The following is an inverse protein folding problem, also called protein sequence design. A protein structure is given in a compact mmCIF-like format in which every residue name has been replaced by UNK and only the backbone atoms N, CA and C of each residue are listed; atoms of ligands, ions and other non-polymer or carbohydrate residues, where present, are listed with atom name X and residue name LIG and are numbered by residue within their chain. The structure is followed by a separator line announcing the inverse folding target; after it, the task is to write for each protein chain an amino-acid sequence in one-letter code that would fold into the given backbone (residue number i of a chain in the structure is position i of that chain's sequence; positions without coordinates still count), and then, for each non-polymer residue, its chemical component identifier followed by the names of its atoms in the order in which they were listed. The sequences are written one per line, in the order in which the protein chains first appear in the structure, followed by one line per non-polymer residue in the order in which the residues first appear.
data_IF_696577717057
#
_entry.id   IF_696577717057
#
_cell.length_a   1.000
_cell.length_b   1.000
_cell.length_c   1.000
_cell.angle_alpha   90.00
_cell.angle_beta   90.00
_cell.angle_gamma   90.00
#
_symmetry.space_group_name_H-M   'P 1'
#
loop_
_entity.id
_entity.type
_entity.pdbx_description
1 polymer ?
#
# COMPACT_ATOMS: atom_id res chain seq x y z
N UNK A 1 -14.99 -9.96 -0.42
CA UNK A 1 -15.60 -8.84 -1.05
C UNK A 1 -15.43 -7.79 0.25
N UNK A 2 -15.86 -7.94 1.22
CA UNK A 2 -15.88 -7.43 2.22
C UNK A 2 -14.15 -6.36 2.77
N UNK A 3 -13.67 -6.94 1.99
CA UNK A 3 -11.76 -6.61 2.60
C UNK A 3 -11.75 -5.78 1.63
N UNK A 4 -11.92 -5.75 -0.01
CA UNK A 4 -11.99 -5.65 -1.30
C UNK A 4 -12.81 -4.36 -1.12
N UNK A 5 -13.78 -3.81 -0.48
CA UNK A 5 -14.59 -2.43 -0.52
C UNK A 5 -13.75 -1.77 0.73
N UNK A 6 -13.63 -2.56 1.89
CA UNK A 6 -12.80 -1.68 2.84
C UNK A 6 -11.21 -0.90 2.58
N UNK A 7 -11.08 -1.50 1.98
CA UNK A 7 -9.13 -1.31 1.03
C UNK A 7 -9.40 -0.12 0.08
N UNK A 8 -10.79 -0.06 -0.61
CA UNK A 8 -10.74 1.19 -1.74
C UNK A 8 -11.24 2.52 -0.85
N UNK A 9 -12.28 1.86 0.34
CA UNK A 9 -12.98 3.30 1.01
C UNK A 9 -11.72 3.99 1.97
N UNK A 10 -10.61 3.45 2.41
CA UNK A 10 -9.15 4.01 3.16
C UNK A 10 -8.57 4.61 1.70
N UNK A 11 -8.59 4.20 0.82
CA UNK A 11 -7.43 4.72 -0.44
C UNK A 11 -8.28 5.83 -1.09
N UNK A 12 -9.48 5.92 -0.79
CA UNK A 12 -9.97 7.19 -1.56
C UNK A 12 -10.23 7.96 -0.63
N UNK A 13 -10.43 8.13 0.84
CA UNK A 13 -10.43 8.93 1.93
C UNK A 13 -8.87 9.62 2.10
N UNK A 14 -7.55 8.90 1.82
CA UNK A 14 -6.49 9.28 1.22
C UNK A 14 -6.40 10.21 0.12
N UNK A 15 -6.64 9.11 -0.55
CA UNK A 15 -6.69 10.44 -2.06
C UNK A 15 -7.27 11.78 -1.82
N UNK A 16 -8.45 11.97 -0.92
CA UNK A 16 -9.24 13.24 -0.83
C UNK A 16 -8.41 13.91 0.05
N UNK A 17 -7.78 13.17 1.02
CA UNK A 17 -6.89 14.42 2.05
C UNK A 17 -5.69 14.90 1.64
N UNK A 18 -5.33 14.16 0.50
CA UNK A 18 -3.98 14.51 -0.27
C UNK A 18 -4.25 15.51 -1.56
N UNK A 19 -5.61 15.30 -1.97
CA UNK A 19 -6.02 16.19 -2.94
C UNK A 19 -6.96 17.95 -2.77
N UNK A 20 -7.00 18.43 -1.03
CA UNK A 20 -6.84 19.22 -0.50
C UNK A 20 -6.17 19.93 -0.10
N UNK A 21 -4.98 19.32 -0.14
CA UNK A 21 -3.40 19.98 0.25
C UNK A 21 -2.99 20.15 -1.06
N UNK A 22 -3.57 19.95 -2.25
CA UNK A 22 -2.70 20.28 -3.48
C UNK A 22 -2.57 21.54 -4.14
N UNK A 23 -1.37 22.38 -3.87
CA UNK A 23 -1.62 23.85 -4.51
C UNK A 23 -2.23 23.43 -6.06
N UNK A 24 -3.40 24.79 -6.20
CA UNK A 24 -4.02 24.58 -7.15
C UNK A 24 -4.84 24.24 -7.79
N UNK A 25 -5.59 22.71 -7.32
CA UNK A 25 -6.20 22.07 -7.42
C UNK A 25 -7.09 22.15 -7.95
N UNK A 26 -8.34 23.84 -7.82
CA UNK A 26 -9.17 24.32 -8.29
C UNK A 26 -9.07 24.12 -9.90
N UNK A 27 -8.09 24.24 -10.43
CA UNK A 27 -7.87 24.29 -11.86
C UNK A 27 -7.84 22.99 -12.66
N UNK A 28 -7.78 21.91 -11.67
CA UNK A 28 -7.70 20.60 -12.03
C UNK A 28 -8.93 19.64 -11.37
N UNK A 29 -9.85 19.85 -11.18
CA UNK A 29 -11.06 19.52 -10.69
C UNK A 29 -11.45 18.34 -11.98
N UNK A 30 -11.63 19.00 -13.25
CA UNK A 30 -12.09 18.62 -14.49
C UNK A 30 -11.40 17.20 -14.84
N UNK A 31 -10.36 16.68 -14.28
CA UNK A 31 -9.75 15.68 -14.50
C UNK A 31 -8.98 15.02 -12.89
N UNK A 32 -10.04 15.64 -11.58
CA UNK A 32 -9.67 14.47 -10.51
C UNK A 32 -9.97 13.52 -10.57
N UNK A 33 -11.30 13.12 -11.24
CA UNK A 33 -11.69 11.70 -11.14
C UNK A 33 -10.75 10.81 -11.65
N UNK A 34 -9.71 10.97 -13.03
CA UNK A 34 -8.97 10.56 -13.42
C UNK A 34 -7.35 10.23 -12.79
N UNK A 35 -7.28 11.22 -12.06
CA UNK A 35 -5.87 11.22 -10.71
C UNK A 35 -6.50 10.23 -10.20
N UNK A 36 -7.89 10.35 -9.36
CA UNK A 36 -7.97 9.44 -8.11
C UNK A 36 -7.79 7.98 -8.81
N UNK A 37 -8.36 7.46 -10.29
CA UNK A 37 -8.16 6.11 -10.49
C UNK A 37 -6.87 5.72 -10.84
N UNK A 38 -5.86 6.77 -11.09
CA UNK A 38 -4.60 6.40 -11.28
C UNK A 38 -3.80 6.29 -9.86
N UNK A 39 -4.16 7.10 -8.74
CA UNK A 39 -3.49 6.75 -7.54
C UNK A 39 -4.54 5.60 -7.08
N UNK A 40 -5.77 5.17 -7.47
CA UNK A 40 -6.23 3.83 -7.04
C UNK A 40 -5.45 2.30 -7.48
N UNK A 41 -4.77 2.75 -8.87
CA UNK A 41 -3.88 1.56 -9.71
C UNK A 41 -2.90 1.72 -8.96
N UNK A 42 -1.89 2.66 -8.42
CA UNK A 42 -0.90 2.73 -7.88
C UNK A 42 -0.84 1.92 -6.74
N UNK A 43 -1.72 2.29 -6.05
CA UNK A 43 -1.99 1.36 -4.53
C UNK A 43 -2.27 -0.29 -4.58
N UNK A 44 -2.61 -0.33 -5.89
CA UNK A 44 -3.27 -1.99 -6.22
C UNK A 44 -1.97 -2.62 -6.78
N UNK A 45 -1.30 -2.00 -7.11
CA UNK A 45 -0.09 -2.62 -7.76
C UNK A 45 1.24 -2.20 -6.81
N UNK A 46 1.19 -1.73 -5.89
CA UNK A 46 2.25 -1.34 -4.50
C UNK A 46 2.11 -3.13 -4.15
N UNK A 47 3.23 -3.89 -4.62
CA UNK A 47 3.21 -5.85 -4.12
C UNK A 47 4.44 -5.40 -3.31
N UNK A 48 4.66 -6.33 -1.85
CA UNK A 48 6.27 -6.59 -1.74
C UNK A 48 6.10 -8.11 -2.20
N UNK A 49 7.74 -8.57 -2.82
CA UNK A 49 7.86 -9.66 -2.94
C UNK A 49 8.86 -10.10 -1.94
N UNK A 50 8.12 -11.34 -1.41
CA UNK A 50 9.04 -11.72 0.08
C UNK A 50 9.41 -13.32 -0.78
N UNK A 51 10.67 -13.43 -0.98
CA UNK A 51 11.34 -14.80 -2.00
C UNK A 51 11.51 -15.48 -0.67
N UNK A 52 10.82 -16.89 -0.65
CA UNK A 52 11.54 -18.19 0.19
C UNK A 52 12.90 -17.97 1.11
N UNK A 53 14.26 -17.51 0.30
CA UNK A 53 15.38 -17.39 0.48
C UNK A 53 15.50 -16.11 1.65
N UNK A 54 14.68 -15.13 1.78
CA UNK A 54 14.83 -13.67 2.23
C UNK A 54 14.31 -14.13 3.95
N UNK A 55 14.24 -15.16 4.57
CA UNK A 55 13.79 -15.96 5.78
C UNK A 55 15.04 -16.21 6.07
N UNK A 56 15.72 -16.46 5.71
CA UNK A 56 17.34 -17.37 6.85
C UNK A 56 18.71 -17.20 5.78
N UNK A 57 19.16 -16.06 6.73
CA UNK A 57 20.51 -16.45 6.72
C UNK A 57 20.79 -16.38 7.82
N UNK A 58 21.94 -17.44 8.45
CA UNK A 58 21.90 -17.84 10.08
C UNK A 58 22.81 -16.62 10.36
N UNK A 59 23.07 -15.57 9.79
CA UNK A 59 24.09 -14.09 10.20
C UNK A 59 22.81 -13.75 10.33
N UNK A 60 21.51 -13.41 9.73
CA UNK A 60 20.57 -12.54 10.05
C UNK A 60 19.62 -13.16 11.01
N UNK A 61 20.22 -13.76 11.78
CA UNK A 61 19.22 -13.97 13.26
C UNK A 61 19.86 -13.44 14.21
N UNK A 62 18.05 -11.86 14.77
CA UNK A 62 18.93 -11.12 16.18
C UNK A 62 17.77 -10.26 16.23
N UNK A 63 17.92 -9.27 16.69
CA UNK A 63 17.05 -8.51 17.05
C UNK A 63 16.96 -7.33 16.05
N UNK A 64 17.22 -7.44 14.90
CA UNK A 64 17.02 -7.08 13.57
C UNK A 64 15.96 -7.57 12.37
N UNK A 65 16.00 -9.09 13.37
CA UNK A 65 14.81 -9.63 11.65
C UNK A 65 13.90 -9.92 12.74
N UNK A 66 12.69 -10.62 11.52
CA UNK A 66 11.55 -10.71 11.85
C UNK A 66 10.91 -11.82 11.20
N UNK A 67 10.19 -12.47 11.93
CA UNK A 67 9.85 -14.42 11.25
C UNK A 67 8.99 -13.64 9.96
N UNK A 68 9.21 -14.42 8.72
CA UNK A 68 7.99 -14.17 7.46
C UNK A 68 6.97 -13.84 7.56
N UNK A 69 6.50 -14.39 8.53
CA UNK A 69 4.34 -14.12 9.00
C UNK A 69 4.46 -12.80 10.08
N UNK A 70 5.22 -12.48 10.31
CA UNK A 70 5.18 -11.30 11.65
C UNK A 70 5.23 -10.19 10.18
N UNK A 71 6.38 -10.05 8.90
CA UNK A 71 6.98 -9.39 7.79
C UNK A 71 5.47 -9.09 7.34
N UNK A 72 4.70 -10.53 6.72
CA UNK A 72 3.67 -10.68 5.90
C UNK A 72 2.25 -9.61 6.65
N UNK A 73 2.38 -9.74 8.21
CA UNK A 73 1.40 -9.21 9.22
C UNK A 73 1.14 -8.07 8.60
N UNK A 74 2.91 -7.54 9.20
CA UNK A 74 3.18 -5.87 8.99
C UNK A 74 2.75 -5.03 7.93
N UNK A 75 3.42 -6.16 6.86
CA UNK A 75 2.89 -5.57 5.52
C UNK A 75 1.41 -5.24 5.28
N UNK A 76 0.77 -6.64 5.43
CA UNK A 76 -0.50 -6.31 5.51
C UNK A 76 -1.34 -5.04 6.25
N UNK A 77 -0.65 -4.75 7.58
CA UNK A 77 -1.30 -3.58 8.24
C UNK A 77 -1.21 -2.53 8.56
N UNK A 78 0.06 -1.96 6.89
CA UNK A 78 0.09 -0.95 6.60
C UNK A 78 -0.49 -0.70 5.23
N UNK A 79 -1.09 -1.91 5.09
CA UNK A 79 -2.25 -1.40 4.12
C UNK A 79 -1.83 -2.06 2.53
N UNK A 80 -0.29 -2.26 2.42
CA UNK A 80 0.44 -2.88 1.24
C UNK A 80 0.02 -4.30 1.27
N UNK A 81 0.37 -5.10 0.06
CA UNK A 81 0.31 -6.54 -0.43
C UNK A 81 1.36 -7.22 -0.38
N UNK A 82 1.49 -8.48 -0.17
CA UNK A 82 2.60 -9.04 -0.68
C UNK A 82 1.97 -10.27 -1.55
N UNK A 83 3.34 -11.06 -2.25
CA UNK A 83 3.28 -11.75 -3.24
C UNK A 83 4.43 -13.19 -2.76
N UNK A 84 4.29 -13.83 -2.80
CA UNK A 84 5.55 -15.11 -3.28
C UNK A 84 6.05 -15.25 -4.57
#
# INVERSE_FOLDING_TARGET
MREEIEMTDKTDAEFEAWWIKQPHREQFEDVKEQMRNVWRASRAEMVVTIEPGDCFSPSDCGDLAIWRDDAKRLIEAAGAKWRE
#
